data_IF_856644530280
#
_entry.id   IF_856644530280
#
_cell.length_a   1.000
_cell.length_b   1.000
_cell.length_c   1.000
_cell.angle_alpha   90.00
_cell.angle_beta   90.00
_cell.angle_gamma   90.00
#
_symmetry.space_group_name_H-M   'P 1'
#
loop_
_entity.id
_entity.type
_entity.pdbx_description
1 polymer ?
#
# COMPACT_ATOMS: atom_id res chain seq x y z
N UNK A 1 -8.40 19.01 32.07
CA UNK A 1 -9.32 18.60 31.28
C UNK A 1 -9.10 17.85 30.07
N UNK A 2 -9.21 16.68 30.20
CA UNK A 2 -8.94 15.62 29.27
C UNK A 2 -9.44 15.07 28.25
N UNK A 3 -9.09 15.91 26.97
CA UNK A 3 -10.28 15.81 25.78
C UNK A 3 -9.45 14.22 25.07
N UNK A 4 -10.52 13.17 25.67
CA UNK A 4 -11.17 12.04 24.74
C UNK A 4 -10.84 12.04 23.38
N UNK A 5 -10.23 10.74 22.88
CA UNK A 5 -10.24 10.70 21.15
C UNK A 5 -11.74 10.35 21.00
N UNK A 6 -12.29 10.86 20.13
CA UNK A 6 -13.56 10.58 19.54
C UNK A 6 -13.15 9.16 18.86
N UNK A 7 -13.73 8.36 19.56
CA UNK A 7 -13.69 6.89 18.93
C UNK A 7 -15.04 7.42 17.84
N UNK A 8 -14.52 6.99 16.52
CA UNK A 8 -15.86 7.35 15.47
C UNK A 8 -16.78 6.33 16.17
N UNK A 9 -18.15 6.02 16.49
CA UNK A 9 -18.89 5.24 17.28
C UNK A 9 -19.49 4.85 15.66
N UNK A 10 -19.49 3.65 15.73
CA UNK A 10 -19.91 2.12 15.18
C UNK A 10 -21.65 1.97 15.20
N UNK A 11 -22.45 2.14 13.79
CA UNK A 11 -24.05 2.16 14.11
C UNK A 11 -23.90 0.62 15.41
N UNK A 12 -25.09 0.28 15.81
CA UNK A 12 -25.83 -0.68 16.65
C UNK A 12 -25.93 -1.64 15.84
N UNK A 13 -25.21 -3.19 15.50
CA UNK A 13 -25.33 -4.39 14.38
C UNK A 13 -26.22 -4.86 15.83
N UNK A 14 -27.74 -4.94 15.34
CA UNK A 14 -28.82 -5.73 16.21
C UNK A 14 -29.22 -7.16 14.27
N UNK A 15 -29.11 -8.20 14.53
CA UNK A 15 -29.22 -9.26 13.82
C UNK A 15 -28.85 -10.58 14.35
N UNK A 16 -29.32 -11.73 15.14
CA UNK A 16 -29.49 -12.56 15.72
C UNK A 16 -29.60 -13.51 14.40
N UNK A 17 -28.18 -14.25 13.88
CA UNK A 17 -28.68 -15.40 13.33
C UNK A 17 -28.95 -16.74 13.89
N UNK A 18 -29.53 -16.66 14.04
CA UNK A 18 -29.84 -18.18 14.80
C UNK A 18 -28.88 -19.82 14.04
N UNK A 19 -28.24 -20.07 15.26
CA UNK A 19 -27.60 -21.64 14.78
C UNK A 19 -28.52 -22.83 14.99
N UNK A 20 -28.60 -23.28 13.54
CA UNK A 20 -29.41 -24.36 13.14
C UNK A 20 -28.76 -25.37 13.55
N UNK A 21 -28.55 -26.35 14.42
CA UNK A 21 -28.45 -27.89 13.97
C UNK A 21 -29.20 -28.98 13.36
N UNK A 22 -28.41 -29.68 12.67
CA UNK A 22 -29.15 -31.01 12.08
C UNK A 22 -28.33 -31.84 11.85
N UNK A 23 -28.80 -32.63 13.22
CA UNK A 23 -28.20 -34.44 13.20
C UNK A 23 -28.50 -35.47 11.96
N UNK A 24 -27.73 -36.44 12.17
CA UNK A 24 -28.49 -37.58 11.53
C UNK A 24 -28.62 -38.36 10.60
N UNK A 25 -27.46 -39.31 9.78
CA UNK A 25 -28.15 -40.79 10.11
C UNK A 25 -26.94 -41.61 9.48
N UNK A 26 -26.59 -42.44 10.43
CA UNK A 26 -26.41 -44.29 9.75
C UNK A 26 -26.78 -44.98 9.18
N UNK A 27 -26.27 -46.09 8.28
CA UNK A 27 -26.69 -47.14 8.65
C UNK A 27 -25.02 -48.11 8.92
N UNK A 28 -24.80 -49.05 9.24
CA UNK A 28 -24.31 -50.23 9.78
C UNK A 28 -25.06 -51.66 8.88
N UNK A 29 -24.37 -52.80 8.77
CA UNK A 29 -23.44 -53.26 7.97
C UNK A 29 -23.76 -54.41 7.36
N UNK A 30 -23.61 -54.59 6.30
CA UNK A 30 -23.63 -56.27 5.88
C UNK A 30 -22.13 -56.55 4.96
N UNK A 31 -21.50 -57.80 5.50
CA UNK A 31 -20.64 -58.35 4.95
C UNK A 31 -20.93 -59.52 3.70
N UNK A 32 -19.43 -59.43 2.90
CA UNK A 32 -18.91 -60.78 1.91
C UNK A 32 -17.65 -60.32 1.80
N UNK A 33 -17.73 -61.69 1.47
CA UNK A 33 -15.40 -61.69 1.86
C UNK A 33 -15.09 -61.75 -0.24
N UNK A 34 -13.71 -61.94 -0.16
CA UNK A 34 -12.65 -62.29 -1.39
C UNK A 34 -12.82 -61.33 -2.67
N UNK A 35 -11.54 -61.12 -2.76
CA UNK A 35 -10.20 -61.81 -2.76
C UNK A 35 -8.68 -61.14 -3.10
N UNK A 36 -7.76 -61.32 -2.43
CA UNK A 36 -6.54 -61.12 -3.16
C UNK A 36 -6.47 -60.36 -4.43
N UNK A 37 -5.86 -59.64 -5.10
CA UNK A 37 -5.41 -58.99 -6.29
C UNK A 37 -4.41 -57.74 -5.87
N UNK A 38 -2.91 -58.28 -5.19
CA UNK A 38 -1.98 -57.67 -5.36
C UNK A 38 -1.44 -56.53 -6.58
N UNK A 39 -1.72 -55.36 -6.37
CA UNK A 39 -1.60 -54.47 -7.40
C UNK A 39 -0.88 -53.42 -6.71
N UNK A 40 0.54 -52.77 -6.91
CA UNK A 40 1.46 -51.75 -6.65
C UNK A 40 0.22 -50.68 -6.66
N UNK A 41 -0.72 -50.21 -5.15
CA UNK A 41 -1.19 -48.68 -5.13
C UNK A 41 0.05 -48.07 -3.98
N UNK A 42 0.71 -47.51 -4.65
CA UNK A 42 1.70 -46.36 -4.01
C UNK A 42 0.57 -46.10 -3.21
N UNK A 43 0.66 -45.93 -1.47
CA UNK A 43 -0.11 -45.93 -0.29
C UNK A 43 -0.04 -43.99 -0.64
N UNK A 44 -1.37 -43.57 -1.29
CA UNK A 44 -1.86 -42.19 -1.06
C UNK A 44 -2.00 -41.76 0.15
N UNK A 45 -0.71 -41.36 0.67
CA UNK A 45 -1.41 -40.72 2.17
C UNK A 45 -2.20 -39.76 2.10
N UNK A 46 -3.28 -40.05 2.80
CA UNK A 46 -3.75 -38.76 3.09
C UNK A 46 -3.61 -38.01 4.20
N UNK A 47 -2.19 -37.60 3.16
CA UNK A 47 -1.25 -36.39 3.95
C UNK A 47 -1.76 -34.74 3.82
N UNK A 48 -2.60 -34.33 5.12
CA UNK A 48 -2.08 -33.18 5.21
C UNK A 48 -1.16 -32.19 4.68
N UNK A 49 -1.56 -31.56 3.98
CA UNK A 49 -0.17 -30.73 3.05
C UNK A 49 -0.38 -29.35 4.06
N UNK A 50 1.05 -28.40 3.84
CA UNK A 50 0.50 -27.50 4.22
C UNK A 50 2.82 -25.99 4.07
N UNK A 51 1.99 -25.44 4.24
CA UNK A 51 3.05 -24.27 3.44
C UNK A 51 2.62 -22.66 3.86
N UNK A 52 4.12 -22.16 4.70
CA UNK A 52 3.92 -20.86 5.11
C UNK A 52 4.67 -20.27 3.95
N UNK A 53 4.01 -19.13 3.48
CA UNK A 53 4.89 -17.79 2.29
C UNK A 53 5.11 -16.62 3.04
N UNK A 54 6.84 -16.21 2.93
CA UNK A 54 6.96 -14.82 3.35
C UNK A 54 7.00 -14.17 1.81
N UNK A 55 5.94 -13.31 2.25
CA UNK A 55 5.38 -12.33 1.05
C UNK A 55 6.45 -10.95 1.48
N UNK A 56 7.09 -10.98 0.28
CA UNK A 56 8.20 -9.78 0.01
C UNK A 56 8.09 -8.91 -1.25
N UNK A 57 8.16 -7.70 -1.55
CA UNK A 57 8.28 -6.67 -1.72
C UNK A 57 9.51 -7.04 -3.02
N UNK A 58 10.35 -6.47 -4.18
CA UNK A 58 11.34 -6.51 -5.23
C UNK A 58 12.48 -6.60 -4.20
N UNK A 59 12.70 -5.42 -3.61
CA UNK A 59 13.61 -5.03 -2.89
C UNK A 59 13.87 -5.80 -1.49
N UNK A 60 13.27 -6.63 -1.27
CA UNK A 60 13.22 -7.57 0.00
C UNK A 60 12.34 -7.38 1.20
N UNK A 61 11.84 -6.06 1.13
CA UNK A 61 11.13 -5.74 2.21
C UNK A 61 9.66 -6.31 2.48
N UNK A 62 8.86 -6.70 3.49
CA UNK A 62 8.32 -7.39 4.01
C UNK A 62 6.96 -6.63 3.57
N UNK A 63 5.52 -7.64 3.06
CA UNK A 63 4.37 -7.02 2.88
C UNK A 63 3.56 -7.53 4.34
N UNK A 64 4.35 -6.64 5.29
CA UNK A 64 3.75 -7.32 7.02
C UNK A 64 2.45 -6.37 6.82
N UNK A 65 1.41 -6.69 7.70
CA UNK A 65 0.36 -5.84 7.90
C UNK A 65 -0.88 -6.40 6.91
N UNK A 66 -0.27 -6.52 5.74
CA UNK A 66 -1.23 -6.62 4.23
C UNK A 66 -2.07 -7.36 4.17
N UNK A 67 -3.31 -7.14 3.99
CA UNK A 67 -4.22 -8.39 3.63
C UNK A 67 -3.92 -9.08 1.91
N UNK A 68 -4.06 -10.67 2.78
CA UNK A 68 -3.68 -10.89 0.80
C UNK A 68 -4.62 -12.21 0.49
N UNK A 69 -5.20 -12.35 -0.63
CA UNK A 69 -5.60 -13.33 -1.15
C UNK A 69 -4.41 -14.33 -2.34
N UNK A 70 -4.48 -14.92 -1.95
CA UNK A 70 -3.39 -16.23 -2.84
C UNK A 70 -4.71 -16.99 -3.70
N UNK A 71 -3.93 -17.56 -4.20
CA UNK A 71 -4.81 -18.44 -5.55
C UNK A 71 -3.96 -19.44 -5.90
N UNK A 72 -5.16 -21.30 -6.25
CA UNK A 72 -3.60 -22.28 -6.60
C UNK A 72 -4.52 -22.24 -8.06
N UNK A 73 -3.30 -22.98 -8.83
CA UNK A 73 -4.03 -23.64 -9.80
C UNK A 73 -4.90 -24.40 -10.47
N UNK A 74 -5.61 -25.01 -9.15
CA UNK A 74 -7.06 -25.48 -9.32
C UNK A 74 -8.35 -24.69 -8.71
N UNK A 75 -8.02 -23.83 -9.02
CA UNK A 75 -9.00 -22.64 -8.44
C UNK A 75 -9.59 -22.37 -6.89
N UNK A 76 -8.49 -23.25 -6.08
CA UNK A 76 -8.93 -22.91 -4.19
C UNK A 76 -8.19 -21.34 -4.02
N UNK A 77 -8.43 -20.88 -3.35
CA UNK A 77 -8.00 -19.52 -2.32
C UNK A 77 -7.67 -19.27 -1.22
N UNK A 78 -6.85 -18.79 -0.76
CA UNK A 78 -6.44 -18.57 0.78
C UNK A 78 -6.29 -17.06 1.19
N UNK A 79 -7.25 -17.02 2.39
CA UNK A 79 -7.18 -15.26 2.72
C UNK A 79 -6.48 -15.21 3.82
N UNK A 80 -6.30 -13.95 4.54
CA UNK A 80 -5.81 -14.00 5.43
C UNK A 80 -4.72 -12.43 5.32
N UNK A 81 -4.27 -11.85 6.70
CA UNK A 81 -3.15 -10.75 6.80
C UNK A 81 -2.26 -11.46 7.30
N UNK A 82 -0.94 -10.85 6.61
CA UNK A 82 0.19 -11.42 6.69
C UNK A 82 1.10 -10.25 7.86
N UNK A 83 2.00 -11.43 8.79
CA UNK A 83 2.19 -10.85 10.08
C UNK A 83 3.35 -9.61 9.69
N UNK A 84 4.11 -9.36 10.68
CA UNK A 84 5.23 -8.04 11.22
C UNK A 84 6.53 -8.59 10.18
N UNK A 85 6.72 -10.13 9.90
CA UNK A 85 7.42 -10.48 9.01
C UNK A 85 7.17 -10.63 7.55
N UNK A 86 6.11 -10.57 7.38
CA UNK A 86 5.18 -10.30 5.98
C UNK A 86 4.72 -12.08 5.92
N UNK A 87 4.46 -13.24 6.64
CA UNK A 87 4.27 -14.45 6.38
C UNK A 87 2.84 -13.88 6.83
N UNK A 88 2.35 -15.63 5.27
CA UNK A 88 1.02 -15.62 6.04
C UNK A 88 0.46 -16.81 6.86
N UNK A 89 -0.64 -17.20 7.46
CA UNK A 89 -1.24 -18.14 8.24
C UNK A 89 -0.65 -19.53 7.02
N UNK A 90 -0.32 -20.33 7.89
CA UNK A 90 0.18 -22.00 7.27
C UNK A 90 -1.34 -22.10 6.19
N UNK A 91 -1.17 -22.38 4.64
CA UNK A 91 -2.37 -22.67 4.19
C UNK A 91 -2.07 -24.23 3.48
N UNK A 92 -3.40 -24.78 4.00
CA UNK A 92 -3.34 -26.26 4.32
C UNK A 92 -4.05 -26.48 3.02
N UNK A 93 -3.81 -27.53 2.54
CA UNK A 93 -4.32 -28.46 1.63
C UNK A 93 -4.65 -30.07 1.66
N UNK A 94 -5.51 -30.54 1.64
CA UNK A 94 -5.96 -32.22 1.48
C UNK A 94 -5.40 -32.90 0.48
N UNK A 95 -4.93 -32.00 -0.77
CA UNK A 95 -4.30 -32.47 -2.03
C UNK A 95 -3.41 -31.66 -2.65
N UNK A 96 -2.12 -32.08 -2.85
CA UNK A 96 -1.09 -31.30 -3.92
C UNK A 96 -1.64 -30.56 -4.54
N UNK A 97 -1.42 -29.35 -4.36
CA UNK A 97 -1.25 -28.16 -5.38
C UNK A 97 -0.49 -26.77 -5.81
N UNK A 98 -0.80 -26.22 -6.90
CA UNK A 98 0.18 -25.14 -7.01
C UNK A 98 -0.13 -23.57 -6.90
N UNK A 99 0.66 -22.59 -6.09
CA UNK A 99 0.24 -21.31 -6.19
C UNK A 99 0.77 -21.20 -7.12
N UNK A 100 -0.34 -19.90 -7.79
CA UNK A 100 -0.16 -19.30 -9.17
C UNK A 100 -0.19 -17.92 -9.15
N UNK A 101 -1.20 -17.27 -8.05
CA UNK A 101 -1.66 -15.73 -8.07
C UNK A 101 -1.21 -15.59 -6.48
N UNK A 102 -0.87 -14.43 -6.57
CA UNK A 102 -1.10 -13.72 -4.94
C UNK A 102 -1.57 -12.10 -5.46
N UNK A 103 -2.86 -11.94 -4.18
CA UNK A 103 -3.50 -10.54 -4.53
C UNK A 103 -2.94 -10.06 -3.41
N UNK A 104 -2.25 -8.67 -2.60
CA UNK A 104 -2.02 -7.77 -1.80
C UNK A 104 -3.02 -6.51 -2.54
N UNK A 105 -3.90 -6.51 -1.05
CA UNK A 105 -4.88 -5.32 -0.99
C UNK A 105 -4.21 -4.26 -0.37
N UNK A 106 -4.52 -3.18 -0.76
CA UNK A 106 -3.55 -1.88 -0.42
C UNK A 106 -4.92 -1.13 0.14
N UNK A 107 -5.80 -1.15 0.81
CA UNK A 107 -6.94 -1.17 1.99
C UNK A 107 -5.86 -1.74 3.31
N UNK A 108 -6.39 -0.55 4.09
CA UNK A 108 -5.78 -1.29 5.33
C UNK A 108 -8.02 -1.13 5.66
N UNK A 109 -8.15 -2.40 5.57
CA UNK A 109 -9.74 -2.56 5.50
C UNK A 109 -9.85 -2.97 7.21
N UNK A 110 -10.58 -2.03 7.66
CA UNK A 110 -10.51 -2.00 8.92
C UNK A 110 -11.92 -2.56 9.26
N UNK A 111 -11.74 -3.58 9.29
CA UNK A 111 -12.99 -5.09 9.52
C UNK A 111 -13.83 -4.10 10.97
N UNK A 112 -15.01 -3.78 10.24
CA UNK A 112 -16.08 -3.99 11.73
C UNK A 112 -17.39 -4.50 11.13
N UNK A 113 -17.58 -5.43 11.44
CA UNK A 113 -18.50 -6.57 11.18
C UNK A 113 -18.14 -7.04 9.56
N UNK A 114 -18.40 -8.52 9.52
CA UNK A 114 -18.52 -9.69 7.85
C UNK A 114 -18.69 -9.12 6.56
N UNK A 115 -18.78 -8.14 6.65
CA UNK A 115 -19.25 -7.36 5.48
C UNK A 115 -18.23 -6.34 5.56
N UNK A 116 -17.51 -6.69 3.84
CA UNK A 116 -16.36 -5.91 3.02
C UNK A 116 -17.15 -4.91 2.43
N UNK A 117 -17.84 -3.85 2.63
CA UNK A 117 -18.47 -2.94 2.03
C UNK A 117 -17.48 -2.10 1.63
N UNK A 118 -16.77 -2.41 0.58
CA UNK A 118 -15.88 -1.77 -0.34
C UNK A 118 -16.38 -1.07 -1.48
N UNK A 119 -16.08 0.31 -1.14
CA UNK A 119 -16.34 1.10 -2.51
C UNK A 119 -14.67 1.24 -2.27
N UNK A 120 -14.34 0.24 -3.85
CA UNK A 120 -13.28 0.25 -4.39
C UNK A 120 -11.71 -0.04 -3.66
N UNK A 121 -11.62 -1.40 -3.40
CA UNK A 121 -10.77 -1.61 -3.02
C UNK A 121 -9.45 -1.93 -3.65
N UNK A 122 -8.45 -1.02 -3.77
CA UNK A 122 -7.32 -0.57 -4.60
C UNK A 122 -6.38 -2.30 -3.76
N UNK A 123 -6.30 -3.00 -5.21
CA UNK A 123 -5.36 -3.84 -5.01
C UNK A 123 -4.69 -4.22 -5.98
N UNK A 124 -3.06 -5.07 -6.26
CA UNK A 124 -2.44 -5.18 -7.09
C UNK A 124 -2.09 -6.98 -6.89
N UNK A 125 -2.18 -7.71 -8.11
CA UNK A 125 -2.41 -8.90 -8.55
C UNK A 125 -1.08 -9.48 -9.20
N UNK A 126 -0.01 -10.05 -8.33
CA UNK A 126 0.90 -10.75 -9.05
C UNK A 126 0.68 -12.14 -9.14
N UNK A 127 0.85 -12.35 -10.69
CA UNK A 127 1.22 -13.90 -11.17
C UNK A 127 2.88 -14.30 -10.94
N UNK A 128 3.25 -15.24 -10.35
CA UNK A 128 3.90 -16.30 -10.01
C UNK A 128 4.81 -16.22 -11.27
N UNK A 129 6.09 -16.05 -11.58
CA UNK A 129 6.52 -16.48 -12.77
C UNK A 129 6.69 -18.22 -12.50
N UNK A 130 7.11 -18.72 -11.46
CA UNK A 130 7.36 -19.95 -10.68
C UNK A 130 6.31 -20.39 -10.05
N UNK A 131 5.35 -21.12 -10.00
CA UNK A 131 4.38 -21.36 -9.58
C UNK A 131 5.19 -22.60 -7.87
N UNK A 132 4.52 -21.92 -6.72
CA UNK A 132 4.95 -22.43 -4.94
C UNK A 132 4.74 -23.74 -5.21
N UNK A 133 5.00 -25.06 -5.31
CA UNK A 133 4.31 -26.19 -4.74
C UNK A 133 3.90 -26.14 -3.09
N UNK A 134 2.34 -26.36 -2.74
CA UNK A 134 1.87 -26.59 -1.71
C UNK A 134 1.70 -28.46 -1.44
N UNK A 135 3.04 -29.11 -1.24
CA UNK A 135 2.90 -30.71 -1.36
C UNK A 135 3.52 -31.38 -0.21
N UNK A 136 4.15 -30.52 0.20
CA UNK A 136 4.82 -30.72 1.70
C UNK A 136 4.12 -31.39 2.85
N UNK A 137 4.34 -32.22 3.79
CA UNK A 137 3.55 -32.33 4.88
C UNK A 137 3.40 -31.22 5.53
N UNK A 138 2.03 -30.88 6.35
CA UNK A 138 2.13 -29.96 7.38
C UNK A 138 2.88 -29.92 8.41
N UNK A 139 3.60 -28.81 8.20
CA UNK A 139 5.06 -28.73 9.20
C UNK A 139 4.99 -26.97 9.21
N UNK A 140 4.98 -26.53 11.11
CA UNK A 140 4.42 -25.41 11.06
C UNK A 140 6.01 -24.21 10.99
N UNK A 141 7.09 -24.89 10.75
CA UNK A 141 8.65 -24.26 10.88
C UNK A 141 8.77 -24.22 9.16
N UNK A 142 8.05 -24.68 8.08
CA UNK A 142 8.26 -24.57 6.74
C UNK A 142 8.05 -23.43 6.37
N UNK A 143 8.60 -22.22 5.54
CA UNK A 143 8.15 -21.12 5.28
C UNK A 143 9.41 -20.78 3.87
N UNK A 144 8.43 -20.91 2.58
CA UNK A 144 9.18 -20.20 1.64
C UNK A 144 8.90 -18.53 1.36
N UNK A 145 10.37 -18.09 0.84
CA UNK A 145 10.24 -16.74 0.41
C UNK A 145 9.58 -16.41 -0.64
N UNK A 146 8.31 -15.59 -1.36
CA UNK A 146 8.08 -15.59 -2.47
C UNK A 146 8.23 -13.97 -2.59
N UNK A 147 8.81 -13.26 -3.43
CA UNK A 147 9.35 -12.19 -3.98
C UNK A 147 8.04 -11.98 -4.61
N UNK A 148 7.26 -11.17 -4.56
CA UNK A 148 6.57 -10.21 -5.62
C UNK A 148 7.05 -9.16 -6.08
N UNK A 149 7.56 -9.38 -7.58
CA UNK A 149 8.01 -8.78 -8.80
C UNK A 149 7.26 -7.74 -9.12
N UNK A 150 7.79 -6.47 -8.70
CA UNK A 150 7.02 -5.48 -9.85
C UNK A 150 8.25 -4.48 -9.88
N UNK A 151 8.18 -3.44 -11.29
CA UNK A 151 9.51 -2.82 -11.44
C UNK A 151 10.10 -1.62 -10.57
N UNK A 152 9.29 -1.58 -9.80
CA UNK A 152 9.30 -0.69 -8.44
C UNK A 152 8.76 -1.60 -7.04
N UNK A 153 8.95 -1.27 -6.04
CA UNK A 153 8.11 -1.49 -4.85
C UNK A 153 7.02 -0.81 -4.78
N UNK A 154 6.40 -1.67 -3.73
CA UNK A 154 5.00 -1.04 -3.93
C UNK A 154 4.96 -0.32 -2.51
N UNK A 155 4.14 0.05 -1.65
CA UNK A 155 3.95 0.77 -0.32
C UNK A 155 4.27 -0.46 0.52
N UNK A 156 4.74 0.18 1.82
CA UNK A 156 4.85 -0.37 2.67
C UNK A 156 3.06 -0.20 3.84
N UNK A 157 2.74 -0.73 4.81
CA UNK A 157 1.76 -0.44 5.25
C UNK A 157 1.59 1.00 5.59
N UNK A 158 2.92 0.99 6.82
CA UNK A 158 3.13 2.04 7.73
C UNK A 158 3.13 3.99 6.00
N UNK A 159 3.95 3.53 4.92
CA UNK A 159 3.62 4.32 3.95
C UNK A 159 2.47 4.38 3.46
N UNK A 160 1.46 3.68 3.17
CA UNK A 160 0.51 3.43 2.72
C UNK A 160 -0.53 4.04 3.87
N UNK A 161 -0.41 3.79 5.15
CA UNK A 161 -1.35 4.32 6.14
C UNK A 161 -1.10 6.32 6.16
N UNK A 162 0.37 6.20 6.08
CA UNK A 162 0.58 7.64 5.77
C UNK A 162 0.06 8.47 4.92
N UNK A 163 -0.05 7.74 3.52
CA UNK A 163 -0.42 8.20 2.22
C UNK A 163 -2.22 8.30 2.31
N UNK A 164 -2.35 7.34 3.10
CA UNK A 164 -4.17 7.87 3.06
C UNK A 164 -4.40 8.60 4.16
N UNK A 165 -3.96 9.05 5.00
CA UNK A 165 -4.45 9.62 6.19
C UNK A 165 -4.44 11.17 5.45
N UNK A 166 -3.71 11.37 4.26
CA UNK A 166 -2.96 12.60 3.93
C UNK A 166 -4.11 12.57 2.29
N UNK A 167 -4.41 11.85 1.62
CA UNK A 167 -4.93 11.91 0.47
C UNK A 167 -6.18 11.15 0.41
N UNK A 168 -6.42 10.87 1.49
CA UNK A 168 -7.52 9.32 1.35
C UNK A 168 -7.54 8.36 0.34
N UNK A 169 -8.60 8.88 -0.42
CA UNK A 169 -9.12 7.66 -1.37
C UNK A 169 -8.97 8.15 -3.32
N UNK A 170 -8.26 9.50 -3.12
CA UNK A 170 -7.82 10.64 -3.73
C UNK A 170 -6.52 9.71 -5.26
N UNK A 171 -5.93 9.04 -4.43
CA UNK A 171 -4.78 7.74 -5.17
C UNK A 171 -5.31 6.71 -5.47
N UNK A 172 -5.03 5.79 -6.10
CA UNK A 172 -5.17 4.37 -6.89
C UNK A 172 -3.56 4.18 -5.85
N UNK A 173 -3.36 3.67 -4.89
CA UNK A 173 -1.91 2.98 -4.10
C UNK A 173 -1.91 1.83 -4.85
N UNK A 174 -2.37 0.98 -5.09
CA UNK A 174 -2.04 -0.29 -6.44
C UNK A 174 -1.28 0.20 -7.50
N UNK A 175 -1.48 1.09 -7.70
CA UNK A 175 -0.12 1.61 -8.90
C UNK A 175 0.97 2.79 -8.75
N UNK A 176 0.60 2.75 -7.44
CA UNK A 176 2.18 3.84 -6.61
C UNK A 176 3.29 2.48 -6.76
N UNK A 177 4.36 2.43 -7.38
CA UNK A 177 5.58 2.83 -7.45
C UNK A 177 6.61 3.18 -6.48
N UNK A 178 7.44 2.72 -6.04
CA UNK A 178 9.12 3.57 -5.72
C UNK A 178 10.54 2.41 -6.12
N UNK A 179 11.16 3.43 -6.82
CA UNK A 179 12.02 2.58 -7.23
C UNK A 179 13.95 3.11 -6.50
N UNK A 180 14.41 1.86 -6.71
CA UNK A 180 15.52 2.60 -5.91
C UNK A 180 16.69 2.80 -7.16
N UNK A 181 16.69 3.95 -7.56
CA UNK A 181 17.30 4.33 -8.61
C UNK A 181 16.92 5.83 -9.23
N UNK A 182 18.13 6.35 -9.86
CA UNK A 182 17.94 7.38 -10.62
C UNK A 182 17.17 7.98 -11.55
N UNK A 183 16.10 8.93 -12.08
CA UNK A 183 15.38 9.16 -12.96
C UNK A 183 15.90 9.48 -13.90
N UNK A 184 16.56 10.31 -14.31
CA UNK A 184 17.22 11.11 -15.13
C UNK A 184 18.66 10.43 -15.27
N UNK A 185 19.23 10.01 -16.52
CA UNK A 185 19.99 9.20 -16.74
C UNK A 185 21.17 10.29 -16.46
N UNK A 186 22.67 9.92 -16.48
CA UNK A 186 23.52 10.12 -16.26
C UNK A 186 23.49 11.75 -15.36
N UNK A 187 23.21 11.08 -14.00
CA UNK A 187 23.48 11.89 -13.09
C UNK A 187 23.21 13.57 -12.60
N UNK A 188 22.39 13.86 -13.58
CA UNK A 188 21.68 15.12 -13.71
C UNK A 188 20.85 15.16 -12.42
N UNK A 189 20.27 14.36 -12.03
CA UNK A 189 19.60 14.12 -10.71
C UNK A 189 20.68 14.41 -9.80
N UNK A 190 20.47 15.19 -8.91
CA UNK A 190 21.30 15.13 -7.41
C UNK A 190 20.78 14.17 -6.85
N UNK A 191 22.16 13.63 -6.71
CA UNK A 191 22.10 12.61 -5.61
C UNK A 191 21.14 12.62 -4.27
N UNK A 192 20.91 14.03 -3.90
CA UNK A 192 19.96 14.23 -2.95
C UNK A 192 18.32 14.41 -3.12
N UNK A 193 18.20 14.28 -4.75
CA UNK A 193 16.57 14.52 -4.74
C UNK A 193 16.11 13.52 -5.62
N UNK A 194 14.81 13.20 -4.75
CA UNK A 194 13.56 12.31 -5.65
C UNK A 194 13.09 13.11 -6.52
N UNK A 195 12.51 12.12 -7.46
CA UNK A 195 11.61 12.33 -8.82
C UNK A 195 10.27 11.70 -8.86
N UNK A 196 9.34 12.61 -8.91
CA UNK A 196 8.15 11.66 -9.10
C UNK A 196 7.60 12.50 -10.97
N UNK A 197 8.05 11.70 -11.91
CA UNK A 197 7.60 12.61 -13.24
C UNK A 197 6.09 11.83 -13.58
N UNK A 198 6.15 10.48 -13.78
CA UNK A 198 5.00 9.99 -14.16
C UNK A 198 4.18 9.16 -13.77
N UNK A 199 4.12 9.58 -12.17
CA UNK A 199 3.13 8.92 -11.22
C UNK A 199 3.60 7.74 -10.72
N UNK A 200 5.16 7.50 -10.66
CA UNK A 200 6.00 6.87 -10.30
C UNK A 200 7.02 7.24 -9.05
N UNK A 201 7.37 6.30 -7.95
CA UNK A 201 9.04 7.55 -7.30
C UNK A 201 9.95 7.02 -7.91
N UNK A 202 10.87 7.99 -7.81
CA UNK A 202 12.73 7.84 -8.15
C UNK A 202 13.33 7.93 -7.12
N UNK A 203 13.71 7.28 -5.96
CA UNK A 203 14.64 7.74 -4.79
C UNK A 203 16.03 7.38 -5.54
N UNK A 204 17.12 7.80 -5.51
CA UNK A 204 18.28 7.69 -5.54
C UNK A 204 19.15 6.59 -4.14
N UNK A 205 19.91 5.87 -4.58
CA UNK A 205 20.03 4.74 -3.73
C UNK A 205 20.46 5.14 -2.72
N UNK A 206 21.02 6.46 -1.86
CA UNK A 206 21.71 6.95 -0.94
C UNK A 206 20.68 7.76 0.10
N UNK A 207 19.50 7.93 -0.68
CA UNK A 207 17.98 8.65 0.03
C UNK A 207 16.81 7.83 -0.01
N UNK A 208 17.10 6.45 -0.80
CA UNK A 208 15.83 5.34 -0.38
C UNK A 208 16.18 4.90 0.51
N UNK A 209 15.00 4.55 1.17
CA UNK A 209 14.22 4.01 2.25
C UNK A 209 13.45 2.90 1.97
N UNK A 210 13.98 1.67 2.85
CA UNK A 210 12.84 0.66 2.72
C UNK A 210 11.23 0.81 3.32
N UNK A 211 11.16 1.43 4.15
CA UNK A 211 9.61 1.94 4.97
C UNK A 211 10.66 3.67 5.41
N UNK A 212 9.80 4.53 4.29
CA UNK A 212 9.74 6.20 4.47
C UNK A 212 8.87 6.80 6.23
N UNK A 213 7.59 5.70 6.41
CA UNK A 213 7.12 5.92 7.09
C UNK A 213 7.75 5.33 8.98
N UNK A 214 9.07 4.41 8.72
CA UNK A 214 10.08 4.51 9.69
C UNK A 214 10.69 5.23 9.88
N UNK A 215 11.58 6.25 9.14
CA UNK A 215 12.06 7.03 8.81
C UNK A 215 11.92 8.28 9.67
N UNK A 216 12.72 9.29 9.74
CA UNK A 216 12.75 10.63 10.68
C UNK A 216 11.36 11.35 9.79
N UNK A 217 11.55 13.02 9.93
CA UNK A 217 10.78 13.40 9.81
C UNK A 217 10.89 14.00 8.15
N UNK A 218 12.47 14.12 7.80
CA UNK A 218 12.86 14.39 6.76
C UNK A 218 12.49 13.43 5.43
N UNK A 219 12.60 12.00 6.11
CA UNK A 219 12.20 11.15 5.01
C UNK A 219 10.81 10.75 5.02
N UNK A 220 9.64 10.96 6.05
CA UNK A 220 8.52 11.12 5.79
C UNK A 220 8.16 12.56 5.09
N UNK A 221 8.62 13.68 5.21
CA UNK A 221 8.53 14.90 4.36
C UNK A 221 8.76 14.64 3.21
N UNK A 222 9.59 14.11 2.46
CA UNK A 222 10.40 13.68 1.33
C UNK A 222 9.51 12.81 0.60
N UNK A 223 9.10 11.68 1.51
CA UNK A 223 8.03 10.77 0.91
C UNK A 223 6.36 11.25 0.84
N UNK A 224 6.38 12.14 1.45
CA UNK A 224 5.21 13.14 1.11
C UNK A 224 4.89 14.26 0.12
N UNK A 225 6.26 14.49 -0.12
CA UNK A 225 6.05 15.95 -0.74
C UNK A 225 6.17 15.11 -2.24
N UNK A 226 6.63 13.95 -2.93
CA UNK A 226 6.60 13.07 -4.02
C UNK A 226 5.13 12.06 -3.91
N UNK A 227 4.54 11.97 -3.20
CA UNK A 227 3.29 11.72 -2.63
C UNK A 227 2.22 12.65 -3.52
N UNK A 228 2.50 14.10 -3.30
CA UNK A 228 1.91 14.94 -4.05
C UNK A 228 2.47 15.03 -5.33
N UNK A 229 3.21 14.91 -5.81
CA UNK A 229 3.63 14.86 -7.38
C UNK A 229 2.84 13.37 -7.79
N UNK A 230 2.39 12.48 -7.10
CA UNK A 230 1.74 11.28 -7.56
C UNK A 230 -0.39 11.75 -7.73
N UNK A 231 -0.23 12.74 -6.83
CA UNK A 231 -2.00 13.21 -6.42
C UNK A 231 -1.97 13.98 -7.43
N UNK A 232 -1.11 15.00 -8.29
CA UNK A 232 -0.80 15.85 -9.15
C UNK A 232 -0.91 15.26 -10.35
N UNK A 233 -0.29 14.40 -10.46
CA UNK A 233 -0.41 13.17 -11.87
C UNK A 233 -1.21 12.35 -11.88
N UNK A 234 -2.29 12.63 -11.26
CA UNK A 234 -3.67 11.26 -10.90
C UNK A 234 -4.75 12.43 -11.51
N UNK A 235 -4.75 13.53 -10.62
CA UNK A 235 -5.76 14.22 -11.05
C UNK A 235 -5.71 14.93 -12.68
N UNK A 236 -4.50 14.83 -13.68
CA UNK A 236 -4.20 15.52 -14.44
C UNK A 236 -3.19 16.47 -14.88
N UNK A 237 -2.34 16.95 -14.08
CA UNK A 237 -1.17 17.68 -13.84
C UNK A 237 -0.40 17.19 -14.61
N UNK A 238 0.90 18.36 -15.87
CA UNK A 238 1.41 17.63 -16.74
C UNK A 238 2.62 17.62 -15.32
N UNK A 239 3.20 16.72 -14.34
CA UNK A 239 4.08 17.39 -13.11
C UNK A 239 5.55 17.52 -14.76
N UNK A 240 5.73 16.18 -15.28
CA UNK A 240 7.23 16.55 -15.19
C UNK A 240 7.66 17.86 -16.47
N UNK A 241 6.40 18.07 -17.44
CA UNK A 241 6.59 18.96 -18.87
C UNK A 241 6.90 20.80 -17.78
N UNK A 242 5.49 20.70 -16.22
CA UNK A 242 5.69 21.72 -15.68
C UNK A 242 6.92 21.89 -14.94
N UNK A 243 7.14 20.51 -14.41
CA UNK A 243 9.29 20.87 -13.60
C UNK A 243 10.20 21.43 -14.62
N UNK A 244 10.03 20.86 -15.80
CA UNK A 244 11.32 21.17 -16.56
C UNK A 244 11.01 22.43 -16.97
N UNK A 245 9.66 22.92 -16.86
CA UNK A 245 9.59 24.42 -17.28
C UNK A 245 10.00 25.52 -16.06
N UNK A 246 9.58 24.99 -14.90
CA UNK A 246 9.94 25.74 -13.55
C UNK A 246 11.45 25.52 -13.48
N UNK A 247 12.24 24.44 -14.25
CA UNK A 247 13.68 24.96 -14.06
C UNK A 247 14.32 25.06 -14.95
N UNK A 248 13.72 25.36 -16.08
CA UNK A 248 14.04 26.30 -17.42
C UNK A 248 14.45 27.58 -16.74
N UNK A 249 13.24 28.09 -16.17
CA UNK A 249 12.97 29.64 -15.24
C UNK A 249 14.19 29.60 -14.34
N UNK A 250 14.62 28.87 -13.65
CA UNK A 250 15.92 28.61 -12.74
C UNK A 250 15.30 28.29 -11.81
N UNK A 251 14.08 27.64 -11.30
CA UNK A 251 13.75 27.56 -10.24
C UNK A 251 14.18 26.39 -9.33
N UNK A 252 15.01 25.75 -9.49
CA UNK A 252 15.78 24.50 -9.07
C UNK A 252 17.42 25.19 -8.66
N UNK A 253 17.65 26.49 -9.45
CA UNK A 253 19.07 27.08 -9.01
C UNK A 253 19.06 27.59 -7.85
N UNK A 254 20.36 28.58 -7.68
CA UNK A 254 20.58 28.94 -6.50
C UNK A 254 19.53 29.18 -5.92
N UNK A 255 19.00 28.91 -4.22
CA UNK A 255 18.14 29.04 -3.50
C UNK A 255 16.85 28.20 -3.41
N UNK A 256 16.87 27.80 -4.32
CA UNK A 256 15.07 26.89 -4.68
C UNK A 256 14.11 27.01 -4.92
N UNK A 257 14.39 28.92 -5.68
CA UNK A 257 13.05 29.45 -5.30
C UNK A 257 11.71 28.88 -5.55
N UNK A 258 11.35 27.89 -6.46
CA UNK A 258 10.87 26.89 -6.59
C UNK A 258 9.83 26.49 -5.17
N UNK A 259 10.50 26.13 -4.07
CA UNK A 259 9.98 25.86 -3.12
C UNK A 259 9.69 26.92 -1.99
N UNK A 260 10.40 28.04 -2.25
CA UNK A 260 10.40 29.20 -1.23
C UNK A 260 8.73 29.44 -0.76
N UNK A 261 8.22 29.65 -0.01
CA UNK A 261 6.39 29.87 -0.01
C UNK A 261 5.71 30.55 1.38
N UNK A 262 6.54 30.57 2.59
CA UNK A 262 6.37 31.27 3.66
C UNK A 262 5.78 32.54 3.42
N UNK A 263 6.82 33.19 2.79
CA UNK A 263 6.43 35.04 2.48
C UNK A 263 5.08 34.84 1.55
N UNK A 264 4.29 34.15 1.04
CA UNK A 264 3.53 33.67 0.32
C UNK A 264 1.73 33.67 1.28
N UNK A 265 2.38 32.98 2.19
CA UNK A 265 1.33 32.68 3.17
C UNK A 265 0.30 33.71 3.68
N UNK A 266 0.59 34.76 4.02
CA UNK A 266 -0.33 36.37 4.44
C UNK A 266 -0.80 36.15 3.45
N UNK A 267 -0.60 36.10 2.14
CA UNK A 267 -0.99 36.87 0.87
C UNK A 267 -2.18 35.44 -0.04
N UNK A 268 -1.34 34.85 -0.50
CA UNK A 268 -2.22 33.53 -1.11
C UNK A 268 -3.11 32.73 -0.03
N UNK A 269 -4.15 32.46 -0.16
CA UNK A 269 -5.25 32.07 0.07
C UNK A 269 -5.78 30.18 0.10
N UNK A 270 -5.26 30.03 -1.81
CA UNK A 270 -6.15 28.87 -1.69
C UNK A 270 -4.76 28.06 -2.23
N UNK A 271 -4.67 26.68 -2.38
CA UNK A 271 -3.57 26.11 -2.70
C UNK A 271 -3.46 26.11 -4.16
N UNK A 272 -4.23 26.19 -4.78
CA UNK A 272 -3.82 26.88 -6.15
C UNK A 272 -3.24 27.50 -7.07
N UNK A 273 -2.94 28.48 -5.64
CA UNK A 273 -2.45 30.27 -6.13
C UNK A 273 -0.56 29.64 -5.62
N UNK A 274 -0.56 28.38 -5.56
CA UNK A 274 1.26 28.01 -5.20
C UNK A 274 1.77 26.70 -6.75
N UNK A 275 2.93 27.27 -6.69
CA UNK A 275 2.90 26.22 -8.02
C UNK A 275 3.33 24.63 -7.31
N UNK A 276 3.59 23.49 -8.27
CA UNK A 276 3.82 22.56 -7.83
C UNK A 276 4.41 22.04 -6.56
N UNK A 277 5.88 22.76 -6.62
CA UNK A 277 6.79 22.16 -5.68
C UNK A 277 6.37 22.78 -3.95
N UNK A 278 5.87 24.23 -3.97
CA UNK A 278 5.05 24.53 -3.00
C UNK A 278 4.06 24.29 -2.70
N UNK A 279 2.91 23.51 -3.15
CA UNK A 279 2.04 22.51 -2.97
C UNK A 279 2.46 21.42 -2.18
N UNK A 280 3.92 20.84 -2.94
CA UNK A 280 4.02 19.53 -2.14
C UNK A 280 4.71 19.47 -0.83
N UNK A 281 5.41 20.94 -1.06
CA UNK A 281 6.07 21.43 0.30
C UNK A 281 5.03 22.04 1.62
N UNK A 282 4.07 22.48 0.91
CA UNK A 282 2.85 23.13 1.71
C UNK A 282 1.94 22.05 2.65
N UNK A 283 2.13 20.90 2.02
CA UNK A 283 1.01 19.78 2.30
C UNK A 283 1.92 18.65 3.20
N UNK A 284 3.54 18.45 2.76
CA UNK A 284 4.66 17.50 3.72
C UNK A 284 4.77 18.47 5.36
N UNK A 285 4.74 19.26 5.07
CA UNK A 285 4.75 20.32 6.08
C UNK A 285 3.91 20.25 6.92
N UNK A 286 2.88 20.23 6.68
CA UNK A 286 1.40 20.56 7.37
C UNK A 286 1.63 19.13 8.07
N UNK A 287 1.03 17.95 7.12
CA UNK A 287 0.91 16.63 7.79
C UNK A 287 2.21 16.24 8.62
N UNK A 288 3.17 16.51 8.02
CA UNK A 288 4.28 15.84 9.21
C UNK A 288 4.57 16.83 9.65
N UNK A 289 4.85 18.27 9.93
CA UNK A 289 4.78 19.03 11.08
C UNK A 289 3.19 18.79 12.40
N UNK A 290 2.40 18.43 11.81
CA UNK A 290 1.33 18.09 12.87
C UNK A 290 1.36 16.73 13.37
N UNK A 291 1.95 15.59 12.28
CA UNK A 291 1.89 14.35 13.44
C UNK A 291 3.15 14.35 14.16
N UNK A 292 4.13 15.38 14.77
CA UNK A 292 5.06 15.68 15.38
C UNK A 292 4.84 16.54 16.28
N UNK A 293 4.31 17.69 16.12
CA UNK A 293 4.27 18.91 17.08
C UNK A 293 2.52 19.55 17.12
N UNK A 294 2.19 20.04 18.27
CA UNK A 294 1.12 20.08 18.67
C UNK A 294 0.85 21.46 18.93
N UNK A 295 1.94 22.50 18.18
CA UNK A 295 2.23 23.80 18.61
C UNK A 295 2.70 24.73 17.52
N UNK A 296 2.55 24.46 16.03
CA UNK A 296 2.79 25.60 14.87
C UNK A 296 1.29 26.15 14.44
N UNK A 297 1.82 27.70 14.83
CA UNK A 297 0.68 28.32 14.68
C UNK A 297 0.40 28.05 12.65
N UNK A 298 -0.88 26.90 12.32
CA UNK A 298 -0.83 26.58 11.27
C UNK A 298 -1.84 27.74 10.55
N UNK A 299 -2.72 28.82 11.21
CA UNK A 299 -3.90 29.09 10.62
C UNK A 299 -4.03 29.60 9.30
N UNK A 300 -2.75 30.00 8.60
CA UNK A 300 -2.79 30.33 7.32
C UNK A 300 -2.99 29.14 6.29
N UNK A 301 -2.00 28.14 7.00
CA UNK A 301 -2.03 27.31 6.08
C UNK A 301 -3.25 25.86 6.31
N UNK A 302 -3.66 26.06 7.33
CA UNK A 302 -5.06 25.44 7.36
C UNK A 302 -6.36 25.91 6.54
N UNK A 303 -6.16 27.52 6.66
CA UNK A 303 -7.34 28.26 5.25
C UNK A 303 -7.02 27.79 3.80
N UNK A 304 -5.59 27.83 3.75
CA UNK A 304 -5.38 26.91 2.10
C UNK A 304 -5.20 25.73 1.95
N UNK A 305 -5.39 24.77 2.95
CA UNK A 305 -5.48 23.62 2.77
C UNK A 305 -6.93 23.11 3.13
N UNK A 306 -7.28 24.01 3.41
CA UNK A 306 -8.63 23.64 3.79
C UNK A 306 -9.82 22.82 2.83
N UNK A 307 -9.95 23.55 1.57
CA UNK A 307 -10.62 22.71 0.76
C UNK A 307 -9.68 21.45 0.08
N UNK A 308 -8.37 21.42 0.70
CA UNK A 308 -7.83 19.59 0.08
C UNK A 308 -7.91 18.61 1.30
N UNK A 309 -8.30 19.32 2.90
CA UNK A 309 -8.31 18.47 3.41
C UNK A 309 -9.98 17.97 3.72
N UNK A 310 -10.70 18.67 3.07
CA UNK A 310 -12.21 18.75 2.50
C UNK A 310 -12.47 17.50 1.71
N UNK A 311 -11.59 18.00 0.56
CA UNK A 311 -12.20 16.92 -0.76
C UNK A 311 -10.12 16.56 -1.81
N UNK A 312 -9.89 15.49 -1.49
CA UNK A 312 -8.31 15.88 -2.21
C UNK A 312 -8.54 15.21 -3.83
N UNK A 313 -10.20 15.16 -3.93
CA UNK A 313 -10.12 14.62 -5.15
C UNK A 313 -10.68 15.64 -6.15
N UNK A 314 -10.35 17.01 -5.49
CA UNK A 314 -11.25 18.17 -6.05
C UNK A 314 -9.55 18.86 -7.50
N UNK A 315 -10.23 18.45 -8.48
CA UNK A 315 -8.83 19.15 -9.78
C UNK A 315 -8.31 20.53 -9.57
N UNK A 316 -9.49 21.44 -9.06
CA UNK A 316 -8.88 22.30 -8.90
C UNK A 316 -8.03 23.43 -7.73
N UNK A 317 -8.06 22.10 -6.91
CA UNK A 317 -6.80 22.05 -5.98
C UNK A 317 -5.56 22.35 -6.80
N UNK A 318 -5.20 22.18 -8.18
CA UNK A 318 -4.37 21.62 -8.99
C UNK A 318 -3.46 23.53 -8.65
N UNK A 319 -2.01 23.17 -9.47
CA UNK A 319 -1.23 24.40 -9.39
C UNK A 319 -2.04 25.28 -10.82
N UNK A 320 -2.28 26.25 -10.52
CA UNK A 320 -2.93 27.70 -11.78
C UNK A 320 -1.58 28.21 -11.95
N UNK A 321 -0.38 28.29 -11.98
CA UNK A 321 0.81 29.00 -11.75
C UNK A 321 2.16 27.79 -11.93
N UNK A 322 2.89 28.72 -12.06
CA UNK A 322 4.32 28.29 -12.55
C UNK A 322 5.08 29.14 -11.76
N UNK A 323 4.83 30.24 -11.18
CA UNK A 323 5.67 31.72 -10.39
C UNK A 323 5.91 31.29 -9.02
N UNK A 324 7.19 32.06 -9.26
CA UNK A 324 8.23 31.96 -8.21
C UNK A 324 8.88 33.21 -7.59
#
# INVERSE_FOLDING_TARGET
MALDGDAIACPTCNTVVNMDKTAASQPSPTSSSSSQQNLRRKKQTDGLYGITLQLQNADGTAFNGFLYKIFTKNGGTYVGKADDNGNTKVLESQQPQEITKVKILMDNVQTCCSAITSNTSSSYTFKLDKPVPLNQPLSQKDHKIVTLKTKGRLLTAGELALAKNIFKDSIDYSKVKIHRGEYLWFGIQNNHTAMTPNGEMYFPKNIYKKDYSDGDNFDKHLFVHEMVHIWQYRLGYSVKSVGIWIGMKGGYGKGAPAYQYEHLLSTRKKLSEFNMEQQADIIADFFVGNIYQRNLNHTNQMIILADFIDNPNNNRLLPDTTRF
#
